data_IF_626024704332
#
_entry.id   IF_626024704332
#
_cell.length_a   1.000
_cell.length_b   1.000
_cell.length_c   1.000
_cell.angle_alpha   90.00
_cell.angle_beta   90.00
_cell.angle_gamma   90.00
#
_symmetry.space_group_name_H-M   'P 1'
#
loop_
_entity.id
_entity.type
_entity.pdbx_description
1 polymer ?
#
# COMPACT_ATOMS: atom_id res chain seq x y z
N UNK A 1 -32.18 9.03 14.70
CA UNK A 1 -31.38 11.05 14.39
C UNK A 1 -30.27 11.33 16.08
N UNK A 2 -29.17 11.05 15.28
CA UNK A 2 -27.71 11.51 15.57
C UNK A 2 -27.13 11.50 14.59
N UNK A 3 -26.68 12.67 13.76
CA UNK A 3 -25.58 12.51 13.00
C UNK A 3 -24.20 13.58 13.20
N UNK A 4 -23.97 12.04 13.84
CA UNK A 4 -22.51 12.31 13.96
C UNK A 4 -22.11 11.91 13.25
N UNK A 5 -21.90 12.70 12.11
CA UNK A 5 -20.77 13.62 11.05
C UNK A 5 -19.20 13.61 12.04
N UNK A 6 -18.55 12.38 12.28
CA UNK A 6 -17.22 12.08 12.43
C UNK A 6 -16.24 12.53 11.74
N UNK A 7 -16.12 14.08 12.24
CA UNK A 7 -15.01 15.13 11.92
C UNK A 7 -13.87 13.99 11.73
N UNK A 8 -13.46 13.22 10.73
CA UNK A 8 -11.97 12.71 10.69
C UNK A 8 -11.11 13.84 10.94
N UNK A 9 -10.52 13.85 11.99
CA UNK A 9 -9.21 14.59 12.44
C UNK A 9 -8.46 14.91 10.88
N UNK A 10 -8.41 15.88 10.35
CA UNK A 10 -7.89 16.74 8.97
C UNK A 10 -6.13 15.39 8.50
N UNK A 11 -5.57 15.44 10.23
CA UNK A 11 -4.33 14.51 9.55
C UNK A 11 -4.14 13.14 9.04
N UNK A 12 -5.90 12.78 9.56
CA UNK A 12 -5.96 10.85 9.06
C UNK A 12 -6.57 11.08 7.70
N UNK A 13 -7.03 12.20 7.69
CA UNK A 13 -7.41 12.00 6.02
C UNK A 13 -6.56 12.49 5.05
N UNK A 14 -5.26 13.29 5.37
CA UNK A 14 -4.39 13.03 4.74
C UNK A 14 -3.40 12.05 4.40
N UNK A 15 -3.19 11.59 6.03
CA UNK A 15 -2.50 10.01 5.99
C UNK A 15 -2.84 8.70 5.14
N UNK A 16 -4.47 8.86 5.19
CA UNK A 16 -5.38 7.69 4.25
C UNK A 16 -4.94 8.28 2.51
N UNK A 17 -4.84 9.76 2.53
CA UNK A 17 -4.47 10.48 0.98
C UNK A 17 -3.27 9.46 0.79
N UNK A 18 -2.43 9.93 1.13
CA UNK A 18 -0.62 9.12 1.26
C UNK A 18 -0.76 8.05 0.98
N UNK A 19 -1.34 7.12 2.13
CA UNK A 19 -1.50 5.81 1.83
C UNK A 19 -2.13 5.07 0.70
N UNK A 20 -3.14 5.50 0.13
CA UNK A 20 -4.47 5.36 -1.31
C UNK A 20 -3.00 5.98 -1.93
N UNK A 21 -2.58 7.03 -2.06
CA UNK A 21 -1.09 7.67 -3.26
C UNK A 21 -0.13 6.36 -3.39
N UNK A 22 0.61 5.79 -1.90
CA UNK A 22 1.34 4.81 -2.01
C UNK A 22 0.54 3.46 -2.37
N UNK A 23 -0.59 3.22 -2.20
CA UNK A 23 -1.15 1.71 -2.63
C UNK A 23 -0.94 1.99 -4.44
N UNK A 24 -1.61 3.09 -4.87
CA UNK A 24 -1.85 3.20 -6.20
C UNK A 24 -0.41 3.10 -7.28
N UNK A 25 0.16 3.68 -6.26
CA UNK A 25 1.81 3.89 -6.77
C UNK A 25 2.90 2.06 -6.64
N UNK A 26 2.06 1.25 -6.23
CA UNK A 26 2.10 -0.10 -5.89
C UNK A 26 1.44 -0.57 -6.69
N UNK A 27 0.46 -0.60 -7.23
CA UNK A 27 -0.12 -0.80 -8.22
C UNK A 27 0.45 -0.72 -9.74
N UNK A 28 0.92 0.61 -9.82
CA UNK A 28 1.51 0.91 -11.58
C UNK A 28 2.76 0.45 -11.10
N UNK A 29 4.03 0.02 -10.70
CA UNK A 29 4.92 -0.50 -10.86
C UNK A 29 4.50 -1.87 -10.79
N UNK A 30 3.73 -2.75 -10.26
CA UNK A 30 3.16 -3.95 -10.70
C UNK A 30 2.76 -3.68 -12.22
N UNK A 31 2.20 -2.99 -12.90
CA UNK A 31 1.76 -2.75 -14.02
C UNK A 31 2.49 -2.46 -14.93
N UNK A 32 3.37 -2.02 -14.43
CA UNK A 32 4.63 -1.12 -15.57
C UNK A 32 5.67 -2.76 -15.49
N UNK A 33 5.75 -3.31 -14.44
CA UNK A 33 6.61 -4.17 -14.30
C UNK A 33 6.19 -5.80 -15.22
N UNK A 34 4.90 -5.64 -15.50
CA UNK A 34 4.26 -6.87 -16.50
C UNK A 34 4.41 -6.69 -18.32
N UNK A 35 4.33 -4.86 -18.06
CA UNK A 35 4.81 -4.56 -19.79
C UNK A 35 6.20 -4.56 -19.98
N UNK A 36 7.24 -4.34 -19.01
CA UNK A 36 8.46 -4.47 -19.34
C UNK A 36 9.22 -5.94 -18.96
N UNK A 37 9.05 -6.20 -17.87
CA UNK A 37 9.89 -7.24 -17.32
C UNK A 37 9.01 -8.98 -17.89
N UNK A 38 8.03 -8.99 -17.48
CA UNK A 38 7.27 -10.01 -18.57
C UNK A 38 7.06 -10.39 -19.70
N UNK A 39 6.92 -9.20 -20.58
CA UNK A 39 7.50 -9.25 -22.04
C UNK A 39 8.66 -9.28 -22.56
N UNK A 40 9.45 -8.65 -21.64
CA UNK A 40 10.99 -8.63 -21.90
C UNK A 40 11.50 -9.84 -21.60
N UNK A 41 11.08 -11.20 -20.65
CA UNK A 41 11.53 -12.41 -20.47
C UNK A 41 10.54 -13.37 -21.75
N UNK A 42 9.58 -12.92 -21.86
CA UNK A 42 8.69 -13.65 -23.03
C UNK A 42 9.58 -13.14 -24.52
N UNK A 43 9.84 -12.31 -24.76
CA UNK A 43 10.73 -12.40 -25.82
C UNK A 43 11.84 -13.10 -25.95
N UNK A 44 12.86 -13.36 -24.91
CA UNK A 44 14.07 -13.95 -24.65
C UNK A 44 13.56 -15.54 -24.34
N UNK A 45 12.59 -15.91 -24.07
CA UNK A 45 12.33 -17.83 -24.13
C UNK A 45 12.23 -18.06 -22.70
N UNK A 46 12.73 -17.10 -21.85
CA UNK A 46 13.39 -17.45 -20.27
C UNK A 46 11.37 -17.72 -19.65
N UNK A 47 11.13 -18.56 -19.68
CA UNK A 47 9.93 -19.64 -19.01
C UNK A 47 9.88 -19.08 -17.49
N UNK A 48 11.06 -19.10 -16.63
CA UNK A 48 10.88 -19.15 -15.82
C UNK A 48 11.23 -17.50 -15.07
N UNK A 49 12.00 -16.75 -15.81
CA UNK A 49 11.89 -15.46 -15.41
C UNK A 49 10.40 -14.85 -15.88
N UNK A 50 9.68 -15.29 -16.76
CA UNK A 50 8.39 -14.91 -17.03
C UNK A 50 7.54 -15.32 -16.08
N UNK A 51 7.32 -16.44 -15.54
CA UNK A 51 6.57 -16.93 -14.39
C UNK A 51 7.31 -16.04 -12.95
N UNK A 52 8.23 -15.94 -12.69
CA UNK A 52 9.01 -14.85 -11.52
C UNK A 52 8.17 -13.39 -11.45
N UNK A 53 8.72 -13.38 -12.51
CA UNK A 53 8.02 -11.63 -13.03
C UNK A 53 6.80 -11.42 -12.88
N UNK A 54 6.19 -12.40 -13.42
CA UNK A 54 4.74 -12.61 -13.24
C UNK A 54 3.77 -12.55 -11.71
N UNK A 55 5.36 -13.64 -11.16
CA UNK A 55 4.06 -13.86 -9.71
C UNK A 55 4.11 -12.39 -8.85
N UNK A 56 5.57 -12.09 -9.26
CA UNK A 56 6.18 -10.55 -8.52
C UNK A 56 4.91 -9.11 -8.73
N UNK A 57 4.93 -9.23 -9.92
CA UNK A 57 3.82 -7.96 -10.75
C UNK A 57 2.43 -8.24 -9.88
N UNK A 58 1.92 -9.82 -9.84
CA UNK A 58 0.66 -10.16 -9.46
C UNK A 58 0.47 -9.99 -7.45
N UNK A 59 1.54 -10.30 -6.91
CA UNK A 59 1.66 -9.79 -5.69
C UNK A 59 1.93 -8.02 -5.60
N UNK A 60 2.76 -7.25 -6.24
CA UNK A 60 2.81 -6.13 -5.80
C UNK A 60 1.30 -5.69 -6.53
N UNK A 61 0.40 -5.69 -7.81
CA UNK A 61 -0.47 -5.01 -7.98
C UNK A 61 -1.76 -5.39 -6.77
N UNK A 62 -2.25 -6.86 -6.68
CA UNK A 62 -2.69 -7.51 -5.75
C UNK A 62 -2.53 -6.44 -4.42
N UNK A 63 -1.15 -6.38 -3.88
CA UNK A 63 -1.27 -5.82 -2.46
C UNK A 63 -1.25 -4.16 -2.32
N UNK A 64 -0.95 -3.68 -3.94
CA UNK A 64 -1.53 -2.12 -4.49
C UNK A 64 -2.73 -2.18 -4.30
N UNK A 65 -3.77 -3.15 -5.16
CA UNK A 65 -4.99 -2.77 -5.03
C UNK A 65 -5.88 -2.88 -3.19
N UNK A 66 -5.19 -3.89 -2.74
CA UNK A 66 -5.42 -4.31 -1.12
C UNK A 66 -5.48 -2.87 -0.39
N UNK A 67 -4.31 -2.50 -0.69
CA UNK A 67 -3.82 -0.67 0.21
C UNK A 67 -5.30 0.25 -0.38
N UNK A 68 -5.30 0.51 -2.18
CA UNK A 68 -6.41 1.49 -2.12
C UNK A 68 -7.73 1.33 -1.31
N UNK A 69 -7.84 -0.18 -1.62
CA UNK A 69 -9.06 -0.35 -1.14
C UNK A 69 -9.75 -0.32 0.84
N UNK A 70 -8.19 -0.30 1.28
CA UNK A 70 -7.73 -0.01 2.77
C UNK A 70 -7.94 1.24 3.08
N UNK A 71 -7.75 1.99 1.79
CA UNK A 71 -7.50 3.60 2.19
C UNK A 71 -8.65 4.70 1.93
N UNK A 72 -8.89 4.32 0.50
CA UNK A 72 -9.99 5.35 -0.11
C UNK A 72 -11.02 4.84 0.18
N UNK A 73 -11.74 4.05 0.24
CA UNK A 73 -13.00 3.21 0.22
C UNK A 73 -13.09 1.60 1.44
N UNK A 74 -12.67 1.39 2.47
CA UNK A 74 -13.17 0.34 3.05
C UNK A 74 -14.26 -0.62 2.77
N UNK A 75 -13.71 -1.56 1.99
CA UNK A 75 -14.39 -2.62 1.17
C UNK A 75 -14.09 -3.76 2.41
N UNK A 76 -15.56 -4.62 2.55
CA UNK A 76 -15.35 -5.70 3.33
C UNK A 76 -14.78 -7.08 3.27
N UNK A 77 -14.48 -7.29 1.62
CA UNK A 77 -13.49 -8.24 1.57
C UNK A 77 -12.25 -7.84 2.19
N UNK A 78 -12.00 -6.49 2.20
CA UNK A 78 -10.48 -6.27 3.20
C UNK A 78 -10.68 -6.20 4.16
N UNK A 79 -11.44 -6.36 5.08
CA UNK A 79 -11.59 -6.48 6.59
C UNK A 79 -11.61 -7.78 7.03
N UNK A 80 -12.47 -8.81 6.00
CA UNK A 80 -12.37 -10.17 6.70
C UNK A 80 -11.07 -11.19 6.33
N UNK A 81 -10.55 -11.32 5.01
CA UNK A 81 -9.39 -11.66 4.21
C UNK A 81 -7.76 -10.81 4.86
N UNK A 82 -8.19 -9.61 4.87
CA UNK A 82 -6.49 -8.75 5.57
C UNK A 82 -6.95 -8.10 6.56
N UNK A 83 -7.59 -8.43 7.80
CA UNK A 83 -7.66 -7.32 9.22
C UNK A 83 -6.90 -6.33 9.32
N UNK A 84 -5.57 -7.06 9.17
CA UNK A 84 -4.30 -5.66 9.79
C UNK A 84 -4.27 -4.39 8.86
N UNK A 85 -4.74 -4.87 7.38
CA UNK A 85 -5.07 -3.48 7.04
C UNK A 85 -6.23 -2.06 7.32
N UNK A 86 -6.71 -2.81 8.03
CA UNK A 86 -7.91 -2.17 8.57
C UNK A 86 -7.21 -0.71 9.87
N UNK A 87 -6.34 -1.70 9.93
CA UNK A 87 -5.36 -1.00 11.40
C UNK A 87 -4.45 -0.24 11.14
N UNK A 88 -4.59 1.36 11.31
CA UNK A 88 -2.97 2.50 11.09
C UNK A 88 -1.97 1.58 11.11
N UNK A 89 -1.45 1.09 12.17
CA UNK A 89 -0.50 0.43 12.35
C UNK A 89 -0.15 -1.19 11.47
N UNK A 90 -1.20 -1.58 10.93
CA UNK A 90 -0.78 -2.96 10.20
C UNK A 90 -0.43 -2.11 8.60
N UNK A 91 -1.26 -1.21 8.24
CA UNK A 91 -0.77 -0.74 7.14
C UNK A 91 0.39 -0.28 6.69
N UNK A 92 0.99 0.40 8.27
CA UNK A 92 2.37 1.08 8.17
C UNK A 92 3.64 0.21 8.19
N UNK A 93 3.09 -0.82 8.66
CA UNK A 93 4.19 -2.29 8.68
C UNK A 93 3.76 -3.00 7.08
N UNK A 94 3.12 -2.60 6.72
CA UNK A 94 2.73 -3.31 5.05
C UNK A 94 3.37 -2.55 4.10
N UNK A 95 3.23 -1.18 4.27
CA UNK A 95 4.09 -0.18 3.84
C UNK A 95 5.82 -0.12 3.38
N UNK A 96 5.74 -0.17 4.59
CA UNK A 96 7.80 -0.76 5.49
C UNK A 96 8.01 -1.63 4.32
N UNK A 97 7.38 -2.57 4.52
CA UNK A 97 8.01 -3.74 4.20
C UNK A 97 7.84 -3.98 2.30
N UNK A 98 6.55 -3.10 1.55
CA UNK A 98 6.19 -2.71 0.07
C UNK A 98 7.50 -1.87 -0.23
N UNK A 99 7.56 -0.60 0.62
CA UNK A 99 8.80 0.20 0.38
C UNK A 99 10.35 -0.43 0.41
N UNK A 100 10.45 -0.91 1.21
CA UNK A 100 11.71 -1.94 1.63
C UNK A 100 12.33 -2.68 0.16
N UNK A 101 10.98 -3.54 -0.12
CA UNK A 101 11.30 -4.46 -1.52
C UNK A 101 11.30 -3.96 -2.36
N UNK A 102 10.60 -2.80 -2.66
CA UNK A 102 10.61 -1.98 -3.91
C UNK A 102 11.88 -1.06 -4.47
N UNK A 103 12.54 -0.41 -3.36
CA UNK A 103 13.82 0.21 -3.09
C UNK A 103 14.79 -1.02 -3.42
N UNK A 104 15.30 -2.15 -3.14
CA UNK A 104 15.69 -3.63 -3.59
C UNK A 104 15.42 -4.09 -5.18
N UNK A 105 14.64 -3.94 -5.63
CA UNK A 105 14.02 -5.08 -6.17
C UNK A 105 14.78 -4.85 -7.89
N UNK A 106 15.18 -3.71 -8.34
CA UNK A 106 15.78 -3.44 -9.08
C UNK A 106 17.29 -3.17 -9.20
N UNK A 107 18.49 -3.35 -9.87
CA UNK A 107 19.77 -2.72 -9.36
C UNK A 107 20.48 -1.49 -10.34
N UNK A 108 19.28 -1.72 -11.52
CA UNK A 108 20.12 -0.86 -12.16
C UNK A 108 19.01 -0.55 -13.50
N UNK A 109 19.29 0.90 -14.25
CA UNK A 109 18.25 1.10 -15.35
C UNK A 109 17.24 2.42 -14.40
N UNK A 110 16.23 2.97 -15.83
CA UNK A 110 15.43 4.01 -15.33
C UNK A 110 14.27 3.43 -14.09
N UNK A 111 14.10 2.08 -14.44
CA UNK A 111 12.92 1.35 -13.64
C UNK A 111 13.35 1.64 -12.25
N UNK A 112 15.04 1.04 -12.18
CA UNK A 112 15.46 1.36 -10.96
C UNK A 112 14.77 2.64 -10.08
N UNK A 113 15.31 3.55 -11.08
CA UNK A 113 15.17 4.87 -10.31
C UNK A 113 13.74 4.88 -9.71
N UNK A 114 12.73 5.26 -10.74
CA UNK A 114 11.49 5.01 -10.43
C UNK A 114 10.97 4.46 -9.63
N UNK A 115 11.81 2.98 -8.94
CA UNK A 115 11.27 2.29 -8.32
C UNK A 115 11.59 2.64 -6.66
N UNK A 116 13.35 3.10 -6.88
CA UNK A 116 13.53 3.31 -5.95
C UNK A 116 12.96 5.00 -5.53
N UNK A 117 12.66 6.15 -5.74
CA UNK A 117 11.85 7.26 -5.76
C UNK A 117 10.75 6.62 -4.95
N UNK A 118 9.39 5.97 -5.34
CA UNK A 118 8.41 5.14 -5.34
C UNK A 118 8.42 4.39 -3.84
N UNK A 119 9.53 3.80 -3.46
CA UNK A 119 10.09 2.87 -2.36
C UNK A 119 10.01 3.82 -1.45
N UNK A 120 11.18 5.03 -1.32
CA UNK A 120 11.42 5.74 -0.73
C UNK A 120 9.99 6.75 -0.31
N UNK A 121 9.27 7.27 -1.23
CA UNK A 121 7.40 7.56 -0.80
C UNK A 121 7.11 6.95 0.39
N UNK A 122 6.87 5.51 -0.10
CA UNK A 122 6.20 4.64 0.08
C UNK A 122 7.14 4.16 1.80
N UNK A 123 8.18 4.36 1.90
CA UNK A 123 9.08 4.09 3.43
C UNK A 123 8.50 5.60 4.00
N UNK A 124 8.75 6.76 3.44
CA UNK A 124 7.84 7.93 4.10
C UNK A 124 6.46 8.39 4.61
N UNK A 125 5.70 7.17 4.19
CA UNK A 125 4.49 7.10 4.37
C UNK A 125 4.13 6.07 5.40
N UNK A 126 5.02 4.90 5.63
CA UNK A 126 5.32 3.99 6.17
C UNK A 126 5.53 4.82 7.57
N UNK A 127 7.08 5.15 7.92
CA UNK A 127 7.28 6.28 9.11
C UNK A 127 6.06 7.42 9.47
N UNK A 128 5.35 7.91 8.63
CA UNK A 128 4.71 8.82 9.33
C UNK A 128 3.43 7.75 9.56
N UNK A 129 2.85 6.76 9.36
CA UNK A 129 1.85 5.97 9.83
C UNK A 129 2.59 5.46 10.97
N UNK A 130 3.74 4.80 11.21
CA UNK A 130 3.91 4.13 12.60
C UNK A 130 3.86 5.03 13.47
N UNK A 131 5.00 6.37 13.22
CA UNK A 131 4.62 7.32 14.32
C UNK A 131 3.31 8.47 14.56
N UNK A 132 2.46 7.56 13.88
CA UNK A 132 1.24 8.26 14.25
C UNK A 132 0.53 7.36 14.69
N UNK A 133 0.47 5.93 14.70
CA UNK A 133 -0.11 4.62 15.38
C UNK A 133 0.27 4.77 16.44
N UNK A 134 1.64 5.03 17.09
CA UNK A 134 2.53 5.26 18.32
C UNK A 134 1.75 6.23 19.00
N UNK A 135 1.62 7.32 18.31
CA UNK A 135 1.20 8.19 19.12
C UNK A 135 -0.78 8.42 19.18
N UNK A 136 -1.46 7.74 18.82
CA UNK A 136 -2.67 7.55 18.81
C UNK A 136 -3.06 5.93 19.59
N UNK A 137 -1.92 5.33 19.53
CA UNK A 137 -1.74 4.31 20.55
C UNK A 137 -2.48 4.05 21.57
N UNK A 138 -2.03 4.92 22.59
CA UNK A 138 -2.35 5.55 23.94
C UNK A 138 -4.02 6.25 24.05
N UNK A 139 -4.56 6.59 23.21
CA UNK A 139 -6.11 7.06 22.71
C UNK A 139 -6.79 5.80 22.50
N UNK A 140 -8.44 5.77 23.53
CA UNK A 140 -9.27 4.76 23.48
C UNK A 140 -9.89 4.47 21.87
N UNK A 141 -9.90 3.32 21.34
CA UNK A 141 -10.27 2.77 20.16
C UNK A 141 -11.09 3.77 19.58
N UNK A 142 -12.30 4.08 19.95
CA UNK A 142 -12.99 5.18 19.60
C UNK A 142 -12.92 6.21 19.24
N UNK A 143 -11.49 6.32 19.08
CA UNK A 143 -10.86 8.26 18.95
C UNK A 143 -9.66 8.28 18.15
N UNK A 144 -9.13 6.70 18.07
CA UNK A 144 -7.88 6.28 17.12
C UNK A 144 -8.09 6.22 16.25
N UNK A 145 -9.37 4.93 16.19
CA UNK A 145 -9.67 4.15 14.49
C UNK A 145 -11.09 5.26 14.57
N UNK A 146 -11.15 5.40 13.12
CA UNK A 146 -12.39 5.93 12.24
C UNK A 146 -12.89 5.32 12.33
N UNK A 147 -13.95 5.60 12.69
CA UNK A 147 -15.37 4.67 13.35
C UNK A 147 -15.61 4.71 11.96
N UNK A 148 -15.76 3.04 11.72
CA UNK A 148 -16.27 2.56 10.36
C UNK A 148 -18.00 2.61 10.28
N UNK A 149 -18.72 3.38 10.42
CA UNK A 149 -20.30 2.62 10.83
C UNK A 149 -20.70 1.66 10.61
N UNK A 150 -20.97 0.38 11.54
CA UNK A 150 -21.37 -0.73 11.33
C UNK A 150 -23.22 0.01 10.57
N UNK A 151 -23.09 0.25 9.42
CA UNK A 151 -25.12 -0.05 8.85
C UNK A 151 -25.00 -1.74 8.50
#
# INVERSE_FOLDING_TARGET
PGGGSLRMRSSQAILRLCGGLASALLCLVGLVGVLVDVLGCVVHGDVLGTLHSLAECCVLGGAGAAGVFAEIRPHPFVSENAPYLTKLGGRAIFYLFAGMYIVGRKRTGLEAWGDFMIGLYTLGVAGAGLFYAQRLGSLPPALSEPALGRE
#
